data_IF_767537032213
#
_entry.id   IF_767537032213
#
_cell.length_a   1.000
_cell.length_b   1.000
_cell.length_c   1.000
_cell.angle_alpha   90.00
_cell.angle_beta   90.00
_cell.angle_gamma   90.00
#
_symmetry.space_group_name_H-M   'P 1'
#
loop_
_entity.id
_entity.type
_entity.pdbx_description
1 polymer ?
#
# COMPACT_ATOMS: atom_id res chain seq x y z
N UNK A 1 42.73 -26.52 21.14
CA UNK A 1 41.62 -25.40 20.58
C UNK A 1 41.48 -24.83 19.50
N UNK A 2 40.78 -25.73 18.69
CA UNK A 2 40.67 -25.58 17.04
C UNK A 2 40.01 -23.94 16.34
N UNK A 3 40.82 -23.74 15.69
CA UNK A 3 40.43 -21.95 15.14
C UNK A 3 39.23 -22.04 14.72
N UNK A 4 37.89 -21.33 15.43
CA UNK A 4 36.64 -21.43 14.85
C UNK A 4 36.82 -20.64 13.03
N UNK A 5 36.30 -21.05 12.41
CA UNK A 5 36.48 -20.32 10.78
C UNK A 5 35.47 -19.28 10.85
N UNK A 6 35.82 -17.90 10.58
CA UNK A 6 35.43 -16.40 10.12
C UNK A 6 33.77 -16.50 9.74
N UNK A 7 33.15 -15.82 10.06
CA UNK A 7 31.86 -15.39 9.16
C UNK A 7 32.15 -14.74 8.11
N UNK A 8 31.66 -15.62 7.09
CA UNK A 8 31.82 -14.12 5.44
C UNK A 8 30.70 -13.11 5.55
N UNK A 9 31.07 -12.33 4.92
CA UNK A 9 29.42 -11.80 4.25
C UNK A 9 29.36 -11.85 2.77
N UNK A 10 28.03 -12.17 2.71
CA UNK A 10 27.36 -12.83 1.28
C UNK A 10 27.78 -11.39 0.16
N UNK A 11 28.95 -11.77 -1.14
CA UNK A 11 29.47 -11.07 -1.79
C UNK A 11 28.12 -11.28 -3.03
N UNK A 12 26.94 -10.59 -3.11
CA UNK A 12 26.10 -10.54 -4.37
C UNK A 12 26.98 -10.54 -5.77
N UNK A 13 26.99 -11.37 -6.58
CA UNK A 13 27.62 -11.28 -7.96
C UNK A 13 26.43 -11.21 -8.66
N UNK A 14 26.47 -9.93 -9.26
CA UNK A 14 25.44 -10.37 -10.53
C UNK A 14 26.12 -10.57 -11.70
N UNK A 15 25.56 -11.88 -12.05
CA UNK A 15 26.01 -12.85 -12.99
C UNK A 15 25.39 -12.30 -14.52
N UNK A 16 25.69 -11.43 -14.99
CA UNK A 16 24.98 -10.81 -16.43
C UNK A 16 25.67 -11.29 -17.54
N UNK A 17 26.16 -12.75 -17.19
CA UNK A 17 26.31 -13.23 -18.54
C UNK A 17 24.96 -14.32 -18.55
N UNK A 18 24.24 -14.36 -17.29
CA UNK A 18 22.98 -15.36 -17.26
C UNK A 18 22.07 -14.70 -17.88
N UNK A 19 21.77 -13.10 -17.40
CA UNK A 19 20.96 -12.05 -17.63
C UNK A 19 20.96 -11.85 -19.13
N UNK A 20 22.24 -11.80 -19.82
CA UNK A 20 22.29 -11.31 -21.06
C UNK A 20 22.00 -12.72 -22.48
N UNK A 21 21.86 -14.35 -21.43
CA UNK A 21 21.66 -15.09 -21.98
C UNK A 21 20.26 -15.46 -22.21
N UNK A 22 19.42 -14.62 -21.03
CA UNK A 22 17.93 -14.94 -20.56
C UNK A 22 17.64 -13.61 -21.46
N UNK A 23 17.80 -12.85 -21.71
CA UNK A 23 17.51 -11.38 -22.65
C UNK A 23 17.38 -11.81 -24.28
N UNK A 24 18.83 -13.03 -24.59
CA UNK A 24 18.94 -13.27 -26.27
C UNK A 24 17.68 -14.50 -26.09
N UNK A 25 17.41 -15.06 -25.03
CA UNK A 25 16.60 -15.96 -25.22
C UNK A 25 14.88 -15.48 -25.34
N UNK A 26 14.78 -14.37 -24.84
CA UNK A 26 13.33 -13.65 -24.93
C UNK A 26 13.64 -13.07 -26.06
N UNK A 27 14.44 -12.31 -26.91
CA UNK A 27 14.42 -11.98 -28.40
C UNK A 27 14.00 -13.11 -28.90
N UNK A 28 14.53 -14.31 -29.16
CA UNK A 28 14.49 -15.11 -30.29
C UNK A 28 13.16 -15.78 -30.03
N UNK A 29 12.21 -15.76 -28.61
CA UNK A 29 11.40 -16.09 -29.08
C UNK A 29 10.06 -15.28 -28.93
N UNK A 30 10.66 -14.08 -29.10
CA UNK A 30 9.43 -13.25 -29.75
C UNK A 30 9.92 -13.12 -31.06
N UNK A 31 10.72 -13.43 -31.92
CA UNK A 31 10.82 -13.06 -33.18
C UNK A 31 10.49 -14.31 -33.60
N UNK A 32 10.71 -15.60 -33.02
CA UNK A 32 9.55 -16.95 -33.76
C UNK A 32 8.21 -16.08 -33.20
N UNK A 33 7.88 -15.59 -32.50
CA UNK A 33 5.67 -15.31 -32.29
C UNK A 33 5.63 -15.01 -33.62
N UNK A 34 6.82 -13.41 -33.87
CA UNK A 34 6.33 -12.27 -34.66
C UNK A 34 6.30 -12.99 -36.32
N UNK A 35 7.13 -14.34 -36.22
CA UNK A 35 6.65 -14.64 -37.30
C UNK A 35 6.01 -15.97 -37.87
N UNK A 36 5.59 -16.37 -36.84
CA UNK A 36 4.03 -17.41 -36.67
C UNK A 36 3.05 -16.57 -36.92
N UNK A 37 2.59 -15.06 -36.21
CA UNK A 37 2.08 -14.17 -36.23
C UNK A 37 1.56 -13.76 -37.30
N UNK A 38 2.50 -13.23 -38.69
CA UNK A 38 2.16 -13.14 -39.92
C UNK A 38 1.93 -14.15 -40.74
N UNK A 39 2.12 -15.48 -40.12
CA UNK A 39 1.37 -16.74 -41.33
C UNK A 39 -0.02 -16.46 -41.23
N UNK A 40 -0.30 -15.87 -40.03
CA UNK A 40 -1.83 -16.23 -39.89
C UNK A 40 -3.41 -15.53 -40.13
N UNK A 41 -2.75 -14.37 -41.44
CA UNK A 41 -4.21 -13.10 -41.46
C UNK A 41 -4.16 -13.07 -42.90
N UNK A 42 -4.39 -14.58 -43.44
CA UNK A 42 -5.22 -14.99 -44.58
C UNK A 42 -6.31 -16.27 -44.28
N UNK A 43 -7.64 -15.70 -44.21
CA UNK A 43 -8.35 -16.67 -43.99
C UNK A 43 -9.46 -16.52 -42.85
N UNK A 44 -10.79 -15.88 -43.22
CA UNK A 44 -12.24 -16.37 -42.88
C UNK A 44 -12.68 -16.56 -41.07
N UNK A 45 -13.21 -15.44 -41.13
CA UNK A 45 -14.71 -15.48 -40.40
C UNK A 45 -15.58 -16.79 -39.91
N UNK A 46 -15.67 -16.84 -37.98
CA UNK A 46 -16.27 -17.74 -37.42
C UNK A 46 -16.33 -17.44 -35.91
N UNK A 47 -17.92 -17.70 -35.42
CA UNK A 47 -18.49 -17.76 -34.30
C UNK A 47 -18.08 -19.04 -33.27
N UNK A 48 -17.90 -19.29 -31.84
CA UNK A 48 -17.23 -20.44 -31.34
C UNK A 48 -18.33 -21.80 -31.29
N UNK A 49 -17.90 -22.92 -30.64
CA UNK A 49 -17.53 -23.84 -29.97
C UNK A 49 -16.55 -24.91 -29.48
N UNK A 50 -16.76 -25.60 -28.41
CA UNK A 50 -16.43 -27.01 -27.93
C UNK A 50 -14.30 -26.46 -27.92
N UNK A 51 -14.18 -27.34 -26.95
CA UNK A 51 -14.28 -28.04 -26.00
C UNK A 51 -12.46 -29.16 -26.50
N UNK A 52 -11.68 -29.61 -25.66
CA UNK A 52 -11.33 -30.60 -24.40
C UNK A 52 -9.98 -29.71 -23.66
N UNK A 53 -9.25 -31.04 -23.13
CA UNK A 53 -9.04 -31.12 -21.66
C UNK A 53 -7.56 -30.81 -21.70
N UNK A 54 -6.93 -31.09 -19.83
CA UNK A 54 -6.83 -31.68 -19.30
C UNK A 54 -6.36 -32.14 -18.42
N UNK A 55 -6.25 -33.01 -17.03
CA UNK A 55 -5.67 -33.18 -15.66
C UNK A 55 -5.13 -32.21 -14.54
N UNK A 56 -5.01 -31.76 -13.49
CA UNK A 56 -5.27 -33.20 -12.78
C UNK A 56 -3.40 -33.48 -11.81
N UNK A 57 -3.33 -33.00 -10.47
CA UNK A 57 -4.32 -32.75 -9.59
C UNK A 57 -2.96 -32.11 -8.55
N UNK A 58 -3.25 -31.14 -6.96
CA UNK A 58 -3.34 -31.93 -5.77
C UNK A 58 -3.71 -31.08 -4.86
N UNK A 59 -4.35 -31.09 -3.82
CA UNK A 59 -4.24 -30.87 -2.35
C UNK A 59 -6.08 -30.57 -1.79
N UNK A 60 -6.84 -32.05 -1.18
CA UNK A 60 -7.69 -32.15 -1.10
C UNK A 60 -7.06 -33.36 -0.06
N UNK A 61 -6.88 -32.97 1.38
CA UNK A 61 -7.05 -34.01 2.42
C UNK A 61 -6.52 -33.43 3.57
N UNK A 62 -7.17 -33.06 3.92
CA UNK A 62 -7.63 -32.02 5.36
C UNK A 62 -9.00 -31.86 5.98
N UNK A 63 -10.15 -33.02 5.81
CA UNK A 63 -11.92 -33.20 6.46
C UNK A 63 -12.12 -34.62 7.07
N UNK A 64 -12.09 -35.08 7.87
CA UNK A 64 -13.23 -35.93 8.57
C UNK A 64 -12.13 -37.41 9.09
N UNK A 65 -12.43 -37.83 10.04
CA UNK A 65 -13.27 -37.35 11.10
C UNK A 65 -12.88 -38.10 12.61
N UNK A 66 -13.58 -37.94 13.47
CA UNK A 66 -13.42 -38.78 14.95
C UNK A 66 -15.02 -38.50 15.32
N UNK A 67 -15.77 -39.64 16.02
CA UNK A 67 -16.66 -39.33 16.48
C UNK A 67 -17.31 -39.27 18.25
N UNK A 68 -18.66 -38.85 18.02
CA UNK A 68 -19.19 -39.38 19.78
C UNK A 68 -19.25 -39.01 21.17
N UNK A 69 -20.11 -38.17 21.27
CA UNK A 69 -20.15 -37.89 22.70
C UNK A 69 -21.92 -37.25 22.50
N UNK A 70 -22.82 -38.31 23.29
CA UNK A 70 -24.11 -38.21 23.38
C UNK A 70 -24.93 -37.30 24.50
N UNK A 71 -25.34 -36.22 24.72
CA UNK A 71 -26.11 -36.14 25.64
C UNK A 71 -27.53 -35.69 25.08
N UNK A 72 -28.46 -35.46 25.37
CA UNK A 72 -30.27 -35.07 25.22
C UNK A 72 -30.45 -33.81 26.59
N UNK A 73 -31.65 -33.42 25.97
CA UNK A 73 -32.18 -32.37 26.78
C UNK A 73 -32.07 -30.83 26.78
N UNK A 74 -33.00 -30.26 26.85
CA UNK A 74 -34.55 -29.78 26.48
C UNK A 74 -35.18 -28.71 25.93
N UNK A 75 -36.18 -28.86 25.43
CA UNK A 75 -36.60 -27.13 24.90
C UNK A 75 -37.64 -26.92 25.57
N UNK A 76 -37.54 -25.90 26.08
CA UNK A 76 -38.38 -25.03 27.09
C UNK A 76 -38.28 -23.58 26.59
N UNK A 77 -40.08 -23.05 26.30
CA UNK A 77 -40.02 -21.82 25.75
C UNK A 77 -40.24 -20.76 26.64
N UNK A 78 -39.57 -20.03 26.85
CA UNK A 78 -39.81 -18.54 27.94
C UNK A 78 -39.35 -17.56 27.22
N UNK A 79 -40.07 -16.26 27.66
CA UNK A 79 -40.72 -14.84 26.66
C UNK A 79 -39.81 -14.24 27.72
N UNK A 80 -39.42 -12.96 27.14
CA UNK A 80 -39.16 -11.55 28.05
C UNK A 80 -38.19 -11.39 28.28
N UNK A 81 -37.30 -10.07 28.05
CA UNK A 81 -36.34 -9.36 28.71
C UNK A 81 -34.93 -10.04 28.24
N UNK A 82 -34.30 -9.55 27.72
CA UNK A 82 -32.95 -9.68 27.54
C UNK A 82 -32.33 -8.36 26.94
N UNK A 83 -31.76 -7.32 27.28
CA UNK A 83 -30.87 -6.03 27.35
C UNK A 83 -29.43 -6.98 26.44
N UNK A 84 -29.88 -6.97 24.80
CA UNK A 84 -28.53 -7.59 24.25
C UNK A 84 -27.19 -6.49 24.21
N UNK A 85 -26.17 -7.02 24.78
CA UNK A 85 -24.94 -6.33 24.06
C UNK A 85 -24.18 -6.26 22.75
N UNK A 86 -25.76 -5.20 22.25
CA UNK A 86 -24.96 -4.31 21.24
C UNK A 86 -23.87 -3.82 20.91
N UNK A 87 -22.93 -4.48 21.07
CA UNK A 87 -21.48 -3.75 21.10
C UNK A 87 -21.66 -2.04 19.89
N UNK A 88 -21.35 -0.73 20.83
CA UNK A 88 -21.55 -0.05 20.09
C UNK A 88 -20.86 0.35 18.45
N UNK A 89 -21.71 1.01 17.90
CA UNK A 89 -21.57 0.99 16.78
C UNK A 89 -20.15 2.57 16.59
N UNK A 90 -19.58 1.90 15.86
CA UNK A 90 -17.92 2.13 15.75
C UNK A 90 -18.00 3.81 15.33
N UNK A 91 -19.02 4.41 14.98
CA UNK A 91 -19.53 5.97 14.36
C UNK A 91 -20.29 6.78 15.50
N UNK A 92 -21.19 6.43 16.64
CA UNK A 92 -21.52 6.73 17.51
C UNK A 92 -21.12 8.32 17.82
N UNK A 93 -19.75 8.79 17.82
CA UNK A 93 -18.86 9.81 18.05
C UNK A 93 -19.66 10.88 16.84
N UNK A 94 -19.19 10.31 16.06
CA UNK A 94 -19.55 10.81 14.94
C UNK A 94 -21.04 11.35 14.72
N UNK A 95 -22.05 10.32 14.42
CA UNK A 95 -23.21 10.98 14.91
C UNK A 95 -23.68 12.06 15.71
N UNK A 96 -22.83 12.13 17.06
CA UNK A 96 -22.75 13.10 17.93
C UNK A 96 -21.73 14.34 17.38
N UNK A 97 -21.35 14.27 16.50
CA UNK A 97 -20.37 15.23 15.50
C UNK A 97 -19.32 15.66 16.12
N UNK A 98 -18.63 14.38 16.83
CA UNK A 98 -17.29 14.96 17.56
C UNK A 98 -16.45 14.46 16.93
N UNK A 99 -15.42 15.53 16.98
CA UNK A 99 -14.28 15.18 16.41
C UNK A 99 -13.13 16.03 16.64
N UNK A 100 -11.46 16.21 16.52
CA UNK A 100 -10.41 16.97 17.22
C UNK A 100 -9.47 17.02 15.94
N UNK A 101 -8.57 17.83 17.00
CA UNK A 101 -7.02 18.32 15.84
C UNK A 101 -5.82 17.83 16.63
N UNK A 102 -4.92 17.02 15.27
CA UNK A 102 -3.64 16.64 15.86
C UNK A 102 -2.60 17.68 14.84
N UNK A 103 -1.78 18.06 15.46
CA UNK A 103 -0.53 18.80 14.51
C UNK A 103 0.72 17.73 14.27
N UNK A 104 0.84 17.21 13.46
CA UNK A 104 1.43 15.99 12.36
C UNK A 104 2.55 17.43 11.38
N UNK A 105 3.70 17.34 11.77
CA UNK A 105 4.95 18.48 11.44
C UNK A 105 4.26 20.06 11.88
N UNK A 106 4.24 20.77 10.10
CA UNK A 106 3.40 22.12 10.52
C UNK A 106 1.96 21.95 9.98
N UNK A 107 1.27 20.53 9.76
CA UNK A 107 0.21 20.75 9.51
C UNK A 107 -0.86 20.24 10.80
N UNK A 108 -2.42 20.82 10.96
CA UNK A 108 -3.09 20.23 11.52
C UNK A 108 -4.40 19.64 10.56
N UNK A 109 -4.41 18.58 10.86
CA UNK A 109 -5.24 17.04 10.45
C UNK A 109 -6.22 17.01 11.32
N UNK A 110 -7.53 17.20 11.07
CA UNK A 110 -8.95 16.13 11.78
C UNK A 110 -8.97 15.28 12.06
N UNK A 111 -9.23 14.64 13.18
CA UNK A 111 -9.49 13.36 13.30
C UNK A 111 -10.78 12.86 13.90
N UNK A 112 -11.68 12.11 13.67
CA UNK A 112 -12.43 11.22 14.21
C UNK A 112 -12.41 10.11 15.24
N UNK A 113 -13.44 9.75 15.98
CA UNK A 113 -12.93 8.83 16.88
C UNK A 113 -13.68 7.79 16.13
N UNK A 114 -13.40 6.66 16.77
CA UNK A 114 -14.07 5.42 16.57
C UNK A 114 -13.91 4.10 17.79
N UNK A 115 -14.29 3.87 18.64
CA UNK A 115 -14.55 2.49 19.96
C UNK A 115 -13.30 3.70 20.71
N UNK A 116 -13.36 4.80 20.64
CA UNK A 116 -12.49 5.31 21.55
C UNK A 116 -10.93 5.69 21.10
N UNK A 117 -10.74 4.79 19.89
CA UNK A 117 -9.54 5.04 19.01
C UNK A 117 -10.19 6.29 18.05
N UNK A 118 -8.69 6.92 17.88
CA UNK A 118 -8.61 8.07 16.95
C UNK A 118 -8.15 7.59 15.36
N UNK A 119 -8.80 8.24 14.66
CA UNK A 119 -8.74 7.93 12.92
C UNK A 119 -8.92 8.95 11.70
N UNK A 120 -8.03 8.94 10.92
CA UNK A 120 -8.19 10.46 10.16
C UNK A 120 -8.18 9.81 8.45
N UNK A 121 -8.93 11.33 7.58
CA UNK A 121 -9.62 10.51 6.45
C UNK A 121 -7.69 10.24 5.51
N UNK A 122 -7.99 9.19 4.90
CA UNK A 122 -6.43 9.16 3.42
C UNK A 122 -6.51 10.41 3.09
N UNK A 123 -7.53 10.52 2.16
CA UNK A 123 -7.47 12.01 1.08
C UNK A 123 -7.18 13.05 1.74
N UNK A 124 -7.38 13.32 3.24
CA UNK A 124 -6.94 14.59 3.86
C UNK A 124 -5.64 14.59 4.49
N UNK A 125 -5.04 13.50 5.36
CA UNK A 125 -3.54 13.32 5.34
C UNK A 125 -2.91 13.55 4.21
N UNK A 126 -3.22 13.15 2.93
CA UNK A 126 -2.54 13.11 1.48
C UNK A 126 -2.79 14.32 0.78
N UNK A 127 -3.36 15.53 1.20
CA UNK A 127 -3.53 16.47 0.51
C UNK A 127 -2.31 17.53 1.30
N UNK A 128 -3.17 17.29 2.74
CA UNK A 128 -2.34 18.59 3.18
C UNK A 128 -1.06 17.70 3.62
N UNK A 129 -0.51 16.93 3.87
CA UNK A 129 0.59 16.56 5.08
C UNK A 129 1.86 14.95 3.96
N UNK A 130 1.06 14.21 3.23
CA UNK A 130 2.26 13.84 2.50
C UNK A 130 2.72 13.94 0.64
N UNK A 131 1.30 14.90 0.47
CA UNK A 131 1.94 15.35 -1.20
C UNK A 131 3.44 15.92 -1.40
N UNK A 132 3.72 16.57 -0.16
CA UNK A 132 5.14 17.00 -0.23
C UNK A 132 5.94 16.08 -0.49
N UNK A 133 6.27 14.54 -0.10
CA UNK A 133 6.88 13.34 0.29
C UNK A 133 6.45 12.76 -1.54
N UNK A 134 4.66 12.76 -1.78
CA UNK A 134 3.93 11.80 -2.66
C UNK A 134 4.89 12.06 -4.11
N UNK A 135 5.38 13.35 -4.34
CA UNK A 135 5.74 14.38 -5.06
C UNK A 135 7.05 13.68 -5.32
N UNK A 136 7.75 13.34 -4.95
CA UNK A 136 8.97 13.38 -5.28
C UNK A 136 9.75 11.75 -4.76
N UNK A 137 8.77 10.78 -3.97
CA UNK A 137 9.35 9.49 -3.74
C UNK A 137 8.43 8.23 -4.43
N UNK A 138 8.67 7.29 -4.93
CA UNK A 138 8.51 6.48 -6.10
C UNK A 138 7.30 5.28 -4.77
N UNK A 139 6.35 4.71 -5.53
CA UNK A 139 5.58 4.13 -4.87
C UNK A 139 6.46 2.58 -4.13
N UNK A 140 7.35 2.41 -4.75
CA UNK A 140 8.41 1.19 -3.90
C UNK A 140 8.61 1.29 -2.68
N UNK A 141 8.56 3.03 -2.53
CA UNK A 141 8.73 3.27 -0.49
C UNK A 141 7.73 2.91 0.06
N UNK A 142 6.44 3.08 -0.31
CA UNK A 142 5.13 2.65 0.03
C UNK A 142 5.19 1.33 0.57
N UNK A 143 5.39 0.23 -0.26
CA UNK A 143 5.68 -1.02 -0.20
C UNK A 143 6.33 -1.49 1.05
N UNK A 144 7.39 -0.79 1.96
CA UNK A 144 8.05 -1.01 2.66
C UNK A 144 7.16 -1.12 3.96
N UNK A 145 5.65 -0.40 4.06
CA UNK A 145 5.11 -0.43 5.15
C UNK A 145 3.52 -1.30 4.89
N UNK A 146 3.03 -1.15 6.06
CA UNK A 146 1.50 -1.99 6.09
C UNK A 146 0.32 -1.08 6.99
N UNK A 147 0.69 0.07 6.23
CA UNK A 147 -0.62 0.80 7.07
C UNK A 147 -2.44 0.49 6.70
N UNK A 148 -2.78 0.14 7.85
CA UNK A 148 -4.54 -0.51 7.28
C UNK A 148 -5.59 0.41 7.39
N UNK A 149 -5.98 0.41 6.28
CA UNK A 149 -7.55 1.67 6.22
C UNK A 149 -8.82 0.88 6.35
N UNK A 150 -9.84 1.70 6.45
CA UNK A 150 -11.22 1.19 6.72
C UNK A 150 -11.77 2.05 6.01
N UNK A 151 -13.20 1.41 5.34
CA UNK A 151 -13.87 2.24 4.69
C UNK A 151 -14.81 3.34 5.65
N UNK A 152 -15.25 4.54 5.49
CA UNK A 152 -15.94 5.23 6.12
C UNK A 152 -17.51 4.96 6.28
N UNK A 153 -18.05 5.26 7.00
CA UNK A 153 -19.40 5.69 7.21
C UNK A 153 -20.09 6.23 6.78
N UNK A 154 -21.50 5.81 6.85
CA UNK A 154 -22.43 7.37 6.22
C UNK A 154 -22.03 9.01 7.05
N UNK A 155 -22.04 8.37 8.63
CA UNK A 155 -22.20 9.32 9.55
C UNK A 155 -21.11 10.19 9.42
N UNK A 156 -19.86 9.26 9.82
CA UNK A 156 -18.28 9.87 9.77
C UNK A 156 -18.53 10.73 8.25
N UNK A 157 -18.71 10.05 6.99
CA UNK A 157 -18.77 11.21 5.75
C UNK A 157 -19.38 12.15 6.27
N UNK A 158 -20.58 12.51 6.18
CA UNK A 158 -21.68 13.60 6.64
C UNK A 158 -20.64 14.39 7.69
N UNK A 159 -19.75 13.88 8.81
CA UNK A 159 -19.13 15.00 9.61
C UNK A 159 -17.58 15.28 9.23
N UNK A 160 -17.02 14.53 7.81
CA UNK A 160 -15.74 14.60 7.85
C UNK A 160 -15.77 15.93 6.55
N UNK A 161 -17.26 15.63 5.44
CA UNK A 161 -17.70 17.26 5.11
C UNK A 161 -18.40 18.51 5.96
N UNK A 162 -18.72 18.01 6.60
CA UNK A 162 -18.63 19.80 7.70
C UNK A 162 -17.93 19.65 8.37
N UNK A 163 -16.40 18.82 8.35
CA UNK A 163 -15.77 19.51 8.86
C UNK A 163 -14.90 19.95 7.97
N UNK A 164 -14.60 19.65 6.46
CA UNK A 164 -13.65 20.44 5.52
C UNK A 164 -14.64 21.61 5.12
N UNK A 165 -15.58 21.89 5.11
CA UNK A 165 -16.49 22.70 4.57
C UNK A 165 -16.60 23.95 5.76
N UNK A 166 -17.25 23.95 6.91
CA UNK A 166 -17.43 24.66 7.79
C UNK A 166 -15.88 25.23 8.42
N UNK A 167 -14.81 23.98 8.73
CA UNK A 167 -14.07 24.61 9.23
C UNK A 167 -12.71 24.54 8.53
N UNK A 168 -12.66 23.81 7.76
CA UNK A 168 -11.36 24.13 6.48
C UNK A 168 -11.69 24.52 5.44
N UNK A 169 -12.47 24.91 4.98
CA UNK A 169 -13.50 26.04 3.90
C UNK A 169 -12.81 25.46 2.68
N UNK A 170 -13.09 24.55 2.76
CA UNK A 170 -12.77 23.36 1.60
C UNK A 170 -11.32 22.95 1.18
N UNK A 171 -10.22 22.90 2.45
CA UNK A 171 -9.00 23.16 1.05
C UNK A 171 -8.75 21.83 1.41
N UNK A 172 -9.58 20.99 1.50
CA UNK A 172 -9.45 19.43 1.24
C UNK A 172 -9.80 18.58 -0.05
N UNK A 173 -10.05 19.68 -0.27
CA UNK A 173 -11.05 19.09 -2.22
C UNK A 173 -12.39 19.74 -1.93
N UNK A 174 -13.10 19.53 -2.88
CA UNK A 174 -14.67 20.25 -3.22
C UNK A 174 -15.88 18.79 -3.29
N UNK A 175 -14.66 17.76 -3.95
CA UNK A 175 -15.56 16.38 -3.79
C UNK A 175 -15.55 16.01 -2.53
N UNK A 176 -17.33 15.63 -2.11
CA UNK A 176 -17.86 15.62 -0.81
C UNK A 176 -17.04 13.77 -0.45
N UNK A 177 -16.98 13.66 0.90
CA UNK A 177 -16.52 12.36 1.24
C UNK A 177 -17.71 11.44 1.44
N UNK A 178 -17.57 9.59 1.00
CA UNK A 178 -18.85 8.85 0.86
C UNK A 178 -18.44 7.72 1.24
N UNK A 179 -18.85 7.28 1.46
CA UNK A 179 -18.83 5.79 1.96
C UNK A 179 -17.53 4.44 1.51
N UNK A 180 -17.08 5.18 -0.19
CA UNK A 180 -15.72 4.74 -0.21
C UNK A 180 -14.75 5.19 -0.26
N UNK A 181 -15.02 6.44 0.57
CA UNK A 181 -13.19 7.11 1.04
C UNK A 181 -12.93 6.09 2.05
N UNK A 182 -11.46 6.33 2.59
CA UNK A 182 -10.61 5.73 3.71
C UNK A 182 -10.60 6.57 4.32
N UNK A 183 -10.09 6.03 6.15
CA UNK A 183 -9.55 5.97 6.65
C UNK A 183 -8.35 5.47 7.61
N UNK A 184 -7.47 5.88 8.27
CA UNK A 184 -6.52 5.19 8.53
C UNK A 184 -6.36 5.71 10.21
N UNK A 185 -5.62 4.76 11.41
CA UNK A 185 -5.45 5.32 12.31
C UNK A 185 -4.72 6.11 12.27
N UNK A 186 -4.73 7.01 13.17
CA UNK A 186 -3.93 8.53 13.33
C UNK A 186 -2.54 7.79 13.91
N UNK A 187 -2.37 7.02 13.99
CA UNK A 187 -1.02 6.85 14.70
C UNK A 187 -0.11 6.28 13.69
N UNK A 188 -0.58 5.44 12.61
CA UNK A 188 -0.34 4.93 11.80
C UNK A 188 0.21 6.02 10.52
N UNK A 189 -1.18 6.45 10.47
CA UNK A 189 -0.50 7.94 9.46
C UNK A 189 0.88 8.96 10.17
N UNK A 190 0.90 9.15 11.69
CA UNK A 190 1.96 9.80 12.18
C UNK A 190 3.14 9.35 11.54
N UNK A 191 3.26 8.05 11.87
CA UNK A 191 4.45 6.84 11.96
C UNK A 191 4.67 6.67 9.97
N UNK A 192 4.04 6.72 9.85
CA UNK A 192 3.69 6.46 7.87
C UNK A 192 4.56 7.79 7.53
N UNK A 193 4.22 9.46 8.49
CA UNK A 193 4.35 10.79 7.79
C UNK A 193 5.86 10.83 8.10
N UNK A 194 6.67 10.13 9.75
CA UNK A 194 7.69 10.18 9.59
C UNK A 194 8.68 9.13 8.87
N UNK A 195 8.23 7.91 8.37
CA UNK A 195 8.93 7.15 7.63
C UNK A 195 9.17 7.88 5.90
N UNK A 196 8.16 8.52 5.85
CA UNK A 196 8.43 8.90 4.26
C UNK A 196 8.88 10.15 4.29
N UNK A 197 9.18 10.81 5.67
CA UNK A 197 10.21 12.43 5.82
C UNK A 197 11.99 11.58 5.77
N UNK A 198 12.13 10.63 6.71
CA UNK A 198 13.38 10.05 6.84
C UNK A 198 13.97 9.57 5.51
N UNK A 199 12.97 9.25 5.09
CA UNK A 199 13.16 8.07 2.93
C UNK A 199 13.15 9.47 2.06
N UNK A 200 12.85 10.56 2.58
CA UNK A 200 12.84 11.92 1.67
C UNK A 200 14.29 13.14 2.16
N UNK A 201 14.80 12.80 3.13
CA UNK A 201 15.85 13.72 3.39
C UNK A 201 17.03 12.79 3.13
N UNK A 202 16.92 11.53 3.58
CA UNK A 202 17.91 10.52 3.31
C UNK A 202 18.53 10.26 1.62
N UNK A 203 17.14 10.16 0.57
CA UNK A 203 17.57 10.15 -0.43
C UNK A 203 17.76 11.59 -1.19
N UNK A 204 17.22 13.12 -1.00
CA UNK A 204 17.80 14.41 -1.20
C UNK A 204 18.83 14.97 -0.84
N UNK A 205 19.01 14.71 0.92
CA UNK A 205 19.94 15.73 1.37
C UNK A 205 21.39 14.43 1.80
N UNK A 206 21.54 13.57 1.40
CA UNK A 206 22.46 12.51 1.80
C UNK A 206 22.72 12.38 3.44
N UNK A 207 21.63 12.99 3.76
CA UNK A 207 22.47 13.30 5.57
C UNK A 207 22.37 11.76 6.34
N UNK A 208 23.73 11.39 6.80
CA UNK A 208 23.90 10.49 7.76
C UNK A 208 24.12 11.65 8.97
N UNK A 209 23.60 10.60 10.43
CA UNK A 209 23.01 11.43 11.56
C UNK A 209 23.54 10.72 12.67
N UNK A 210 23.72 10.95 13.61
CA UNK A 210 23.90 9.58 14.93
C UNK A 210 22.81 9.57 15.46
N UNK A 211 21.20 10.17 15.39
CA UNK A 211 20.12 9.92 15.45
C UNK A 211 19.42 8.92 14.04
N UNK A 212 19.79 8.64 12.90
CA UNK A 212 19.21 8.12 12.22
C UNK A 212 18.73 6.85 12.62
N UNK A 213 17.05 6.42 12.04
CA UNK A 213 16.34 5.15 11.65
C UNK A 213 16.92 4.45 11.52
N UNK A 214 17.83 4.37 10.34
CA UNK A 214 18.28 3.37 9.50
C UNK A 214 19.51 4.09 8.69
N UNK A 215 20.41 3.22 8.27
CA UNK A 215 21.58 3.49 7.46
C UNK A 215 22.02 2.41 6.91
N UNK A 216 23.39 2.49 6.29
CA UNK A 216 24.28 1.14 5.93
C UNK A 216 25.63 1.07 6.84
N UNK A 217 26.11 0.16 7.46
CA UNK A 217 27.49 -0.11 8.06
C UNK A 217 28.30 -1.27 6.34
N UNK A 218 29.54 0.52 7.21
CA UNK A 218 30.32 -0.26 6.15
C UNK A 218 31.06 -1.41 7.00
N UNK A 219 31.81 -2.70 6.82
CA UNK A 219 32.01 -3.66 7.55
C UNK A 219 33.58 -3.49 6.45
N UNK A 220 34.76 -3.23 6.93
CA UNK A 220 36.16 -3.47 6.41
C UNK A 220 36.82 -2.70 4.81
N UNK A 221 35.94 -1.54 4.88
CA UNK A 221 35.87 -0.81 3.74
C UNK A 221 35.43 -1.43 2.79
N UNK A 222 35.15 -3.00 2.67
CA UNK A 222 34.56 -3.11 1.37
C UNK A 222 33.08 -3.71 1.33
N UNK A 223 32.39 -4.41 2.37
CA UNK A 223 30.98 -5.20 2.38
C UNK A 223 30.71 -3.79 2.99
N UNK A 224 29.01 -3.61 2.70
CA UNK A 224 27.78 -2.98 3.13
C UNK A 224 26.86 -3.44 3.32
N UNK A 225 26.28 -3.48 4.51
CA UNK A 225 24.95 -3.81 5.34
C UNK A 225 23.96 -3.21 5.42
N UNK A 226 22.52 -2.88 5.80
CA UNK A 226 21.84 -2.21 5.96
C UNK A 226 21.67 -2.24 7.51
N UNK A 227 21.31 -1.16 7.73
CA UNK A 227 20.67 -1.38 9.31
C UNK A 227 19.19 -0.68 9.84
N UNK A 228 18.73 -1.00 10.49
CA UNK A 228 17.78 -0.20 11.22
C UNK A 228 18.20 -0.37 12.74
N UNK A 229 17.35 0.80 13.51
CA UNK A 229 17.81 1.21 14.71
C UNK A 229 16.15 0.92 15.75
N UNK A 230 16.33 0.06 16.70
CA UNK A 230 15.13 -0.33 17.68
C UNK A 230 16.23 -0.12 18.95
N UNK A 231 15.32 0.54 20.34
CA UNK A 231 16.09 0.60 21.13
C UNK A 231 17.14 1.09 21.34
N UNK A 232 17.87 2.16 20.16
CA UNK A 232 18.97 2.55 20.53
C UNK A 232 20.17 1.60 19.85
N UNK A 233 19.73 0.54 19.98
CA UNK A 233 20.54 -0.86 19.08
C UNK A 233 20.56 -1.09 17.55
N UNK A 234 21.14 -0.96 16.89
CA UNK A 234 21.67 -1.32 15.51
C UNK A 234 20.89 -2.91 14.95
N UNK A 235 20.58 -3.06 14.59
CA UNK A 235 19.94 -4.55 13.98
C UNK A 235 20.52 -4.66 12.07
N UNK A 236 21.14 -5.70 12.26
CA UNK A 236 21.60 -5.71 10.61
C UNK A 236 20.54 -7.32 10.66
N UNK A 237 20.40 -7.28 9.18
CA UNK A 237 19.86 -8.66 8.73
C UNK A 237 20.62 -10.01 8.45
N UNK A 238 20.25 -11.03 8.95
CA UNK A 238 21.17 -12.27 9.13
C UNK A 238 21.25 -13.05 7.83
N UNK A 239 20.37 -12.48 6.92
CA UNK A 239 20.77 -13.17 5.51
C UNK A 239 21.95 -12.63 4.79
N UNK A 240 22.33 -11.59 5.40
CA UNK A 240 24.10 -10.80 4.99
C UNK A 240 25.33 -11.62 5.50
N UNK A 241 24.84 -13.07 6.42
CA UNK A 241 26.12 -13.39 7.28
C UNK A 241 26.01 -15.15 6.77
N UNK A 242 27.77 -15.72 6.44
CA UNK A 242 27.05 -17.17 5.72
C UNK A 242 28.62 -17.85 6.10
N UNK A 243 28.17 -18.80 6.57
CA UNK A 243 29.70 -19.78 7.17
C UNK A 243 28.98 -20.25 8.97
N UNK A 244 29.39 -20.04 9.53
CA UNK A 244 28.85 -20.98 10.94
C UNK A 244 28.21 -20.01 11.69
N UNK A 245 27.01 -19.81 11.36
CA UNK A 245 25.94 -18.91 11.54
C UNK A 245 24.76 -19.30 12.56
N UNK A 246 24.92 -20.80 12.67
CA UNK A 246 23.65 -21.12 13.85
C UNK A 246 24.16 -20.80 15.40
N UNK A 247 25.43 -20.10 16.09
CA UNK A 247 25.46 -19.78 17.24
C UNK A 247 24.24 -17.76 16.79
N UNK A 248 24.68 -17.64 15.90
CA UNK A 248 24.08 -16.26 15.24
C UNK A 248 22.58 -16.67 15.05
N UNK A 249 21.87 -17.53 14.93
CA UNK A 249 20.46 -17.76 14.77
C UNK A 249 19.67 -18.56 15.95
N UNK A 250 20.64 -18.60 16.41
CA UNK A 250 19.97 -18.60 18.28
C UNK A 250 20.07 -17.49 18.99
N UNK A 251 20.62 -16.52 18.43
CA UNK A 251 20.68 -15.09 19.03
C UNK A 251 19.99 -14.10 18.15
N UNK A 252 19.48 -14.50 16.93
CA UNK A 252 18.53 -13.55 15.56
C UNK A 252 17.23 -13.33 16.38
N UNK A 253 17.18 -12.44 16.09
CA UNK A 253 15.11 -12.02 16.69
C UNK A 253 14.53 -11.37 15.25
N UNK A 254 13.06 -11.67 15.90
CA UNK A 254 12.18 -11.51 14.67
C UNK A 254 11.69 -9.53 14.77
N UNK A 255 12.46 -9.53 13.40
CA UNK A 255 11.62 -7.42 13.39
C UNK A 255 10.81 -7.60 12.44
N UNK A 256 9.66 -6.37 13.01
CA UNK A 256 8.75 -6.37 12.01
C UNK A 256 7.83 -4.99 12.73
N UNK A 257 6.99 -4.34 11.76
CA UNK A 257 6.26 -3.32 12.42
C UNK A 257 7.24 -1.84 10.97
N UNK A 258 7.12 -0.96 12.04
CA UNK A 258 8.06 -0.03 11.75
C UNK A 258 9.63 0.65 11.76
N UNK A 259 10.46 -0.43 12.47
CA UNK A 259 12.08 -0.84 12.51
C UNK A 259 12.42 -1.38 11.07
N UNK A 260 11.21 -2.87 10.75
CA UNK A 260 11.42 -3.11 9.95
C UNK A 260 10.96 -2.28 8.19
N UNK A 261 10.22 -1.37 8.38
CA UNK A 261 10.10 -0.37 7.22
C UNK A 261 11.11 0.33 7.48
N UNK A 262 11.67 0.64 8.31
CA UNK A 262 13.28 1.31 7.95
C UNK A 262 14.30 0.33 7.40
N UNK A 263 14.02 -0.99 7.88
CA UNK A 263 15.31 -1.60 6.91
C UNK A 263 15.04 -2.17 5.41
N UNK A 264 13.74 -2.49 5.41
CA UNK A 264 13.24 -2.52 3.49
C UNK A 264 13.87 -1.48 2.52
N UNK A 265 13.69 -0.18 3.25
CA UNK A 265 13.92 1.24 2.37
C UNK A 265 15.35 0.93 2.63
N UNK A 266 16.23 0.42 3.36
CA UNK A 266 17.76 0.35 2.72
C UNK A 266 17.91 -0.94 1.95
N UNK A 267 17.16 -1.50 2.07
CA UNK A 267 17.21 -2.96 1.36
C UNK A 267 16.63 -2.27 -0.21
N UNK A 268 15.98 -1.62 -0.11
CA UNK A 268 15.65 -1.07 -1.19
C UNK A 268 16.51 -0.18 -1.95
N UNK A 269 17.14 0.49 -1.19
CA UNK A 269 18.47 1.74 -1.80
C UNK A 269 19.76 0.59 -2.02
N UNK A 270 19.69 -0.10 -1.63
CA UNK A 270 20.70 -1.08 -1.87
C UNK A 270 20.56 -1.67 -3.41
N UNK A 271 19.59 -2.00 -4.22
CA UNK A 271 19.03 -2.96 -5.17
C UNK A 271 18.75 -3.81 -4.34
N UNK A 272 18.49 -4.48 -3.29
CA UNK A 272 18.50 -6.08 -2.89
C UNK A 272 17.18 -6.40 -3.41
N UNK A 273 17.41 -8.27 -3.94
CA UNK A 273 16.27 -8.68 -4.49
C UNK A 273 15.10 -9.01 -3.31
N UNK A 274 13.93 -8.50 -4.04
CA UNK A 274 12.75 -8.31 -3.05
C UNK A 274 12.50 -9.35 -2.71
N UNK A 275 12.21 -10.50 -2.77
CA UNK A 275 12.38 -11.76 -2.36
C UNK A 275 12.97 -12.02 -0.85
N UNK A 276 14.36 -11.34 -0.81
CA UNK A 276 14.96 -11.99 0.28
C UNK A 276 14.36 -11.06 1.89
N UNK A 277 13.32 -9.90 2.00
CA UNK A 277 12.92 -9.29 2.61
C UNK A 277 11.16 -8.85 2.31
N UNK A 278 10.93 -9.03 1.35
CA UNK A 278 9.56 -9.70 1.01
C UNK A 278 8.54 -9.33 2.40
N UNK A 279 9.03 -10.75 2.79
CA UNK A 279 8.37 -10.97 4.44
C UNK A 279 7.74 -10.08 5.14
N UNK A 280 6.77 -9.72 6.00
CA UNK A 280 5.78 -8.79 7.31
C UNK A 280 6.85 -9.20 8.28
N UNK A 281 8.38 -9.76 8.23
CA UNK A 281 9.16 -10.46 9.29
C UNK A 281 10.31 -10.35 8.81
N UNK A 282 11.85 -10.17 9.63
CA UNK A 282 12.93 -10.91 9.18
C UNK A 282 13.99 -10.98 10.07
N UNK A 283 14.63 -11.81 9.78
CA UNK A 283 15.51 -12.70 11.06
C UNK A 283 16.56 -11.18 11.35
N UNK A 284 17.29 -10.96 11.90
CA UNK A 284 17.97 -9.81 12.46
C UNK A 284 18.65 -10.28 13.36
N UNK A 285 20.10 -9.76 13.42
CA UNK A 285 21.09 -10.12 14.62
C UNK A 285 21.52 -8.38 15.13
N UNK A 286 21.71 -8.08 16.34
CA UNK A 286 22.34 -6.60 16.61
C UNK A 286 23.70 -6.57 16.37
N UNK A 287 24.08 -5.55 15.85
CA UNK A 287 25.34 -4.81 15.44
C UNK A 287 26.79 -5.27 16.59
N UNK A 288 26.30 -5.21 17.61
CA UNK A 288 27.25 -5.47 19.06
C UNK A 288 27.53 -7.11 18.87
N UNK A 289 25.84 -7.87 18.73
CA UNK A 289 26.73 -9.82 18.52
C UNK A 289 27.17 -9.97 17.42
N UNK A 290 27.13 -9.32 16.11
CA UNK A 290 27.68 -9.80 14.95
C UNK A 290 29.02 -9.64 14.90
N UNK A 291 29.48 -8.26 15.52
CA UNK A 291 31.00 -7.70 16.08
C UNK A 291 32.03 -8.81 16.67
N UNK A 292 31.17 -9.52 17.53
CA UNK A 292 32.24 -10.50 18.18
C UNK A 292 33.02 -11.90 17.44
N UNK A 293 32.38 -11.65 15.83
CA UNK A 293 32.97 -13.17 15.29
C UNK A 293 33.83 -12.68 14.44
N UNK A 294 33.77 -11.03 14.29
CA UNK A 294 34.58 -11.02 13.41
C UNK A 294 36.36 -10.58 14.17
N UNK A 295 37.57 -10.60 13.17
CA UNK A 295 38.52 -10.26 13.89
C UNK A 295 38.96 -9.10 14.58
N UNK A 296 39.57 -8.98 15.35
CA UNK A 296 40.08 -7.82 16.13
C UNK A 296 41.26 -6.52 15.38
N UNK A 297 40.51 -5.85 14.85
CA UNK A 297 40.86 -4.79 13.83
C UNK A 297 39.86 -4.91 12.71
N UNK A 298 39.03 -5.60 12.65
CA UNK A 298 37.84 -5.38 11.52
C UNK A 298 36.62 -4.50 11.86
N UNK A 299 37.46 -3.31 10.79
CA UNK A 299 36.37 -1.58 11.20
C UNK A 299 34.86 -2.18 10.77
N UNK A 300 34.26 -1.06 11.52
CA UNK A 300 32.74 -0.59 11.03
C UNK A 300 32.31 0.24 11.17
N UNK A 301 32.16 0.75 10.15
CA UNK A 301 31.67 2.65 9.67
C UNK A 301 30.21 2.92 9.75
N UNK A 302 29.72 4.15 9.96
CA UNK A 302 28.65 4.63 9.40
C UNK A 302 28.96 5.43 7.61
N UNK A 303 27.60 4.48 7.20
CA UNK A 303 27.87 4.42 5.50
C UNK A 303 26.44 4.70 4.89
N UNK A 304 26.33 6.12 4.36
CA UNK A 304 25.95 6.38 2.98
C UNK A 304 26.15 6.52 1.73
N UNK A 305 25.83 5.78 0.67
CA UNK A 305 26.28 6.03 -0.49
C UNK A 305 25.81 7.27 -1.55
N UNK A 306 27.15 7.95 -2.11
CA UNK A 306 27.41 9.31 -2.38
C UNK A 306 26.05 9.38 -3.72
N UNK A 307 25.96 8.34 -4.24
CA UNK A 307 24.98 8.03 -5.75
C UNK A 307 23.65 7.35 -5.28
N UNK A 308 22.77 8.10 -4.08
CA UNK A 308 21.38 7.14 -3.99
C UNK A 308 20.34 8.11 -5.39
N UNK A 309 21.06 9.00 -5.87
CA UNK A 309 20.51 10.17 -7.02
C UNK A 309 20.04 9.38 -7.97
N UNK A 310 20.08 8.41 -8.68
CA UNK A 310 20.11 7.51 -10.01
C UNK A 310 19.13 6.39 -9.26
N UNK A 311 18.73 6.25 -8.39
CA UNK A 311 17.93 5.40 -7.45
C UNK A 311 16.26 5.40 -8.23
N UNK A 312 15.53 4.02 -8.53
CA UNK A 312 14.26 4.45 -8.88
C UNK A 312 13.28 4.32 -7.59
N UNK A 313 13.82 5.08 -6.57
CA UNK A 313 13.06 5.31 -5.82
C UNK A 313 12.52 6.84 -5.58
N UNK A 314 13.29 7.46 -6.45
CA UNK A 314 12.88 9.12 -7.12
C UNK A 314 11.79 8.74 -7.97
N UNK A 315 10.86 10.01 -7.65
CA UNK A 315 10.29 10.23 -8.77
C UNK A 315 11.32 11.26 -10.35
N UNK A 316 11.01 10.72 -11.78
CA UNK A 316 11.50 12.24 -12.27
C UNK A 316 11.36 13.22 -12.54
N UNK A 317 11.93 14.26 -12.53
CA UNK A 317 11.52 15.43 -11.90
C UNK A 317 10.61 16.01 -13.51
N UNK A 318 9.32 15.43 -13.56
CA UNK A 318 8.98 15.74 -15.11
C UNK A 318 8.47 16.94 -14.89
N UNK A 319 8.93 17.94 -15.59
CA UNK A 319 8.51 19.83 -15.77
C UNK A 319 7.12 19.58 -16.58
N UNK A 320 6.14 19.05 -16.26
CA UNK A 320 5.15 19.13 -16.83
C UNK A 320 3.67 18.58 -16.23
N UNK A 321 2.98 19.16 -15.59
CA UNK A 321 1.67 19.00 -15.03
C UNK A 321 0.69 18.09 -16.13
N UNK A 322 -0.38 17.50 -15.02
CA UNK A 322 -1.15 16.35 -15.49
C UNK A 322 -0.70 15.51 -15.45
N UNK A 323 -0.42 14.38 -14.43
CA UNK A 323 -0.86 13.46 -13.91
C UNK A 323 -1.22 13.18 -12.62
N UNK A 324 -2.27 12.42 -12.32
CA UNK A 324 -2.57 12.97 -10.66
C UNK A 324 -1.96 11.46 -9.88
N UNK A 325 -0.38 12.02 -9.41
CA UNK A 325 0.32 10.69 -9.19
C UNK A 325 -0.50 9.95 -8.02
N UNK A 326 -1.28 8.41 -8.34
CA UNK A 326 -1.32 7.80 -7.33
C UNK A 326 -1.48 7.80 -6.14
N UNK A 327 -2.83 8.68 -5.47
CA UNK A 327 -3.12 9.05 -4.67
C UNK A 327 -3.95 7.67 -4.34
N UNK A 328 -3.65 7.00 -2.76
CA UNK A 328 -4.35 5.74 -2.18
C UNK A 328 -3.69 4.32 -2.13
N UNK A 329 -2.46 4.44 -3.12
CA UNK A 329 -1.49 3.20 -3.33
C UNK A 329 -0.38 3.20 -1.95
N UNK A 330 -1.00 3.92 -0.56
CA UNK A 330 0.33 3.53 0.80
C UNK A 330 -0.77 3.11 1.42
N UNK A 331 -1.75 2.92 0.95
CA UNK A 331 -2.64 1.54 2.03
C UNK A 331 -3.33 0.32 1.39
N UNK A 332 -3.00 -0.42 2.65
CA UNK A 332 -3.63 -1.44 2.07
C UNK A 332 -5.07 -1.18 2.60
N UNK A 333 -6.23 -1.91 1.82
CA UNK A 333 -7.11 -1.20 1.88
C UNK A 333 -8.56 -2.91 1.87
N UNK A 334 -9.73 -2.56 3.00
CA UNK A 334 -9.96 -3.49 3.44
C UNK A 334 -10.70 -4.90 2.23
N UNK A 335 -10.72 -5.70 2.80
CA UNK A 335 -11.66 -7.04 1.46
C UNK A 335 -12.57 -6.14 0.99
N UNK A 336 -12.72 -6.04 -0.03
CA UNK A 336 -13.85 -5.77 -0.78
C UNK A 336 -15.12 -7.02 0.08
N UNK A 337 -16.23 -6.48 0.40
CA UNK A 337 -17.13 -7.54 0.81
C UNK A 337 -17.92 -8.05 -0.47
N UNK A 338 -17.36 -8.76 -1.08
CA UNK A 338 -18.35 -9.14 -2.52
C UNK A 338 -19.46 -9.98 -1.66
N UNK A 339 -21.25 -9.44 -1.31
CA UNK A 339 -22.09 -9.99 -1.35
C UNK A 339 -22.24 -10.75 -2.61
N UNK A 340 -22.76 -12.02 -3.05
CA UNK A 340 -22.88 -12.59 -4.08
C UNK A 340 -24.25 -11.85 -4.36
N UNK A 341 -24.22 -11.44 -5.55
CA UNK A 341 -25.04 -10.68 -6.27
C UNK A 341 -26.03 -12.05 -6.49
N UNK A 342 -27.80 -11.76 -5.54
CA UNK A 342 -28.48 -12.50 -6.26
C UNK A 342 -29.13 -12.43 -7.48
N UNK A 343 -28.48 -12.39 -8.86
CA UNK A 343 -29.68 -12.35 -9.99
C UNK A 343 -30.58 -12.90 -9.82
N UNK A 344 -31.69 -11.83 -9.48
CA UNK A 344 -33.20 -12.74 -9.49
C UNK A 344 -33.62 -11.94 -10.89
N UNK A 345 -33.68 -12.90 -11.32
CA UNK A 345 -34.07 -13.10 -13.06
C UNK A 345 -35.75 -12.75 -12.99
N UNK A 346 -36.42 -11.57 -12.77
CA UNK A 346 -38.03 -11.07 -13.32
C UNK A 346 -37.93 -11.68 -14.47
N UNK A 347 -39.29 -12.78 -14.87
CA UNK A 347 -39.67 -13.36 -15.85
C UNK A 347 -40.42 -12.28 -16.47
N UNK A 348 -40.11 -11.25 -17.57
CA UNK A 348 -41.15 -10.56 -18.26
C UNK A 348 -42.22 -11.50 -19.21
N UNK A 349 -43.53 -11.49 -18.59
CA UNK A 349 -44.80 -11.60 -19.19
C UNK A 349 -44.99 -10.88 -20.21
N UNK A 350 -45.22 -11.13 -21.10
CA UNK A 350 -45.99 -9.59 -22.38
C UNK A 350 -47.27 -9.66 -21.96
N UNK A 351 -48.03 -8.69 -22.15
CA UNK A 351 -49.88 -8.33 -22.25
C UNK A 351 -49.68 -7.15 -22.70
N UNK A 352 -50.23 -7.07 -23.73
CA UNK A 352 -50.17 -5.62 -25.10
C UNK A 352 -51.84 -5.01 -24.25
N UNK A 353 -51.06 -3.44 -24.21
CA UNK A 353 -52.68 -2.73 -24.47
C UNK A 353 -51.67 -1.99 -25.07
N UNK A 354 -52.80 -1.41 -26.00
CA UNK A 354 -52.23 -0.43 -27.09
C UNK A 354 -52.86 1.20 -26.52
N UNK A 355 -51.55 2.46 -27.65
CA UNK A 355 -51.80 3.95 -27.46
C UNK A 355 -53.04 4.14 -27.75
N UNK A 356 -52.94 5.04 -27.06
CA UNK A 356 -53.92 6.36 -27.48
C UNK A 356 -52.90 7.67 -27.32
N UNK A 357 -52.86 8.22 -28.42
CA UNK A 357 -52.28 9.54 -28.28
C UNK A 357 -52.57 10.91 -27.60
N UNK A 358 -51.84 11.56 -27.84
CA UNK A 358 -51.66 13.09 -28.09
C UNK A 358 -50.05 13.72 -28.36
N UNK A 359 -50.14 14.65 -29.16
CA UNK A 359 -49.03 15.34 -29.92
C UNK A 359 -49.42 16.35 -29.91
N UNK A 360 -48.22 17.60 -29.89
CA UNK A 360 -47.82 18.72 -30.17
C UNK A 360 -47.60 19.78 -28.81
N UNK A 361 -47.13 20.58 -28.76
CA UNK A 361 -46.32 21.32 -29.87
C UNK A 361 -44.96 21.93 -29.95
N UNK A 362 -44.00 22.10 -30.41
CA UNK A 362 -42.10 22.43 -30.31
C UNK A 362 -41.90 23.82 -30.55
N UNK A 363 -40.87 23.75 -29.76
CA UNK A 363 -40.55 25.81 -30.43
C UNK A 363 -39.89 25.97 -31.99
N UNK A 364 -40.32 27.27 -32.15
CA UNK A 364 -39.23 28.20 -33.18
C UNK A 364 -38.78 29.39 -33.33
N UNK A 365 -38.22 29.62 -33.52
CA UNK A 365 -37.91 31.27 -33.69
C UNK A 365 -38.80 32.35 -34.64
N UNK A 366 -38.89 33.68 -34.98
CA UNK A 366 -38.30 34.39 -35.33
C UNK A 366 -38.54 35.69 -35.41
N UNK A 367 -38.19 37.12 -35.80
CA UNK A 367 -38.57 38.49 -35.70
C UNK A 367 -37.77 39.66 -35.37
N UNK A 368 -37.04 40.29 -36.41
CA UNK A 368 -36.05 41.53 -36.02
C UNK A 368 -36.69 42.60 -36.17
N UNK A 369 -36.20 43.66 -35.68
CA UNK A 369 -36.57 44.99 -36.03
C UNK A 369 -36.81 45.66 -34.74
N UNK A 370 -36.04 47.03 -34.75
CA UNK A 370 -35.03 48.28 -34.91
C UNK A 370 -34.71 49.34 -34.42
N UNK A 371 -33.38 49.47 -33.60
CA UNK A 371 -32.84 50.46 -34.03
C UNK A 371 -32.59 51.67 -33.64
N UNK A 372 -31.72 52.69 -33.90
CA UNK A 372 -31.47 54.01 -33.48
C UNK A 372 -31.38 54.49 -31.65
N UNK A 373 -30.21 55.33 -31.70
CA UNK A 373 -29.56 56.15 -31.02
C UNK A 373 -28.91 55.82 -29.91
N UNK A 374 -27.77 56.63 -29.06
CA UNK A 374 -26.44 57.41 -29.60
C UNK A 374 -25.50 57.94 -28.67
N UNK A 375 -24.55 57.76 -28.97
CA UNK A 375 -23.26 58.90 -28.13
C UNK A 375 -23.79 58.29 -26.36
N UNK A 376 -22.88 58.30 -25.50
CA UNK A 376 -21.02 58.78 -25.69
C UNK A 376 -21.17 59.86 -23.97
N UNK A 377 -20.04 60.27 -23.45
CA UNK A 377 -18.55 59.56 -23.91
C UNK A 377 -18.09 59.96 -22.33
N UNK A 378 -16.73 59.47 -22.32
CA UNK A 378 -15.50 59.79 -20.90
C UNK A 378 -15.39 58.86 -20.54
#
# INVERSE_FOLDING_TARGET
MFPVPPVKIKEERPDEAEIRELAAKMVEANKAKAAAAAAATTMSTGRPNMVQPGQAGIMSYLTRNNPSGMNKLTIEKKSSATSGDKKPACDEESLMGRFGWVTLGKCHIPYIFRNGEKYCAVRMVENKLLNKYLSYLHSDIYSCTCVRSYYITEAEAKLLNEINLKHCEGCFGRETFTTKDLVVRLQDAGEFYNFLDVCYNKLLLSSSNPRDKCGFIRINGESVVPYTVREVQKFVPLFYFEGETDSLKLRAEKLEGWDLAYLKFCCKVQGIRNELFASETCSVISLNDIKSYFSPGTLFEDYWPSRVVDSQLLLPSSKTGTTMASGGMWTKQPPVSHSPVVSSAMTVTKTSYRCASNEKHCCSEHGAIGEHHAAGGM
#
